data_IF_421887368500
#
_entry.id   IF_421887368500
#
_cell.length_a   1.000
_cell.length_b   1.000
_cell.length_c   1.000
_cell.angle_alpha   90.00
_cell.angle_beta   90.00
_cell.angle_gamma   90.00
#
_symmetry.space_group_name_H-M   'P 1'
#
loop_
_entity.id
_entity.type
_entity.pdbx_description
1 polymer ?
#
# COMPACT_ATOMS: atom_id res chain seq x y z
N UNK A 1 -65.41 27.36 4.73
CA UNK A 1 -64.54 27.74 4.10
C UNK A 1 -64.17 29.34 4.16
N UNK A 2 -63.85 30.10 3.75
CA UNK A 2 -63.47 29.64 2.13
C UNK A 2 -62.00 29.24 1.28
N UNK A 3 -61.98 29.60 0.62
CA UNK A 3 -61.16 28.41 -0.54
C UNK A 3 -59.50 28.48 -0.63
N UNK A 4 -59.25 27.34 -1.42
CA UNK A 4 -57.75 27.22 -1.70
C UNK A 4 -57.07 28.35 -2.68
N UNK A 5 -55.97 28.78 -2.91
CA UNK A 5 -55.69 29.12 -4.01
C UNK A 5 -53.89 28.96 -4.28
N UNK A 6 -53.70 27.76 -5.43
CA UNK A 6 -52.54 27.38 -6.05
C UNK A 6 -52.00 28.31 -6.96
N UNK A 7 -50.65 27.98 -6.91
CA UNK A 7 -50.12 28.23 -8.09
C UNK A 7 -48.74 27.06 -8.07
N UNK A 8 -48.99 26.26 -9.15
CA UNK A 8 -47.90 25.31 -9.83
C UNK A 8 -46.71 25.45 -9.65
N UNK A 9 -46.13 24.38 -10.32
CA UNK A 9 -44.82 24.91 -11.48
C UNK A 9 -43.14 24.71 -10.58
N UNK A 10 -42.20 23.24 -10.48
CA UNK A 10 -41.98 22.68 -11.67
C UNK A 10 -41.38 21.19 -10.71
N UNK A 11 -41.26 20.38 -10.95
CA UNK A 11 -40.53 19.20 -11.82
C UNK A 11 -39.19 19.32 -11.80
N UNK A 12 -38.27 18.83 -10.99
CA UNK A 12 -37.72 17.83 -11.21
C UNK A 12 -37.15 16.50 -10.17
N UNK A 13 -37.64 15.16 -10.78
CA UNK A 13 -36.63 14.40 -10.24
C UNK A 13 -35.25 14.15 -10.02
N UNK A 14 -34.81 14.93 -8.59
CA UNK A 14 -33.42 14.56 -8.79
C UNK A 14 -33.41 13.15 -8.11
N UNK A 15 -32.79 12.20 -8.62
CA UNK A 15 -32.19 10.97 -8.47
C UNK A 15 -30.52 11.33 -8.01
N UNK A 16 -30.20 11.08 -6.87
CA UNK A 16 -28.85 11.73 -6.51
C UNK A 16 -28.60 10.06 -6.60
N UNK A 17 -27.66 9.23 -7.41
CA UNK A 17 -27.43 8.37 -7.62
C UNK A 17 -25.63 8.98 -7.82
N UNK A 18 -24.79 9.17 -6.91
CA UNK A 18 -23.66 8.62 -7.14
C UNK A 18 -22.33 9.45 -6.58
N UNK A 19 -21.79 9.12 -5.35
CA UNK A 19 -20.59 9.94 -5.07
C UNK A 19 -19.62 8.95 -4.25
N UNK A 20 -19.13 7.83 -5.07
CA UNK A 20 -18.02 7.32 -4.07
C UNK A 20 -16.83 8.84 -4.19
N UNK A 21 -17.14 8.98 -2.57
CA UNK A 21 -15.88 10.12 -1.74
C UNK A 21 -14.53 9.75 -2.67
N UNK A 22 -14.61 10.67 -3.87
CA UNK A 22 -13.19 11.21 -4.39
C UNK A 22 -12.67 12.06 -3.02
N UNK A 23 -12.00 11.60 -2.14
CA UNK A 23 -11.45 12.62 -1.00
C UNK A 23 -10.22 12.89 -2.01
N UNK A 24 -10.15 14.08 -2.53
CA UNK A 24 -9.23 14.66 -2.67
C UNK A 24 -7.88 14.45 -3.89
N UNK A 25 -8.12 14.04 -5.15
CA UNK A 25 -7.07 14.53 -6.10
C UNK A 25 -7.04 16.06 -6.16
N UNK A 26 -5.97 16.07 -5.06
CA UNK A 26 -5.14 17.34 -4.74
C UNK A 26 -3.81 17.41 -5.77
N UNK A 27 -3.40 18.73 -6.40
CA UNK A 27 -1.62 18.32 -6.88
C UNK A 27 -0.72 17.70 -5.94
N UNK A 28 -0.69 16.32 -5.80
CA UNK A 28 0.52 16.12 -4.81
C UNK A 28 0.68 14.22 -4.82
N UNK A 29 1.92 14.48 -5.43
CA UNK A 29 2.31 12.76 -5.75
C UNK A 29 1.80 11.70 -4.96
N UNK A 30 1.57 10.69 -5.39
CA UNK A 30 1.25 9.51 -4.57
C UNK A 30 2.03 8.94 -3.67
N UNK A 31 2.39 9.96 -2.55
CA UNK A 31 2.84 9.30 -1.72
C UNK A 31 2.61 7.60 -1.05
N UNK A 32 3.19 6.97 -1.26
CA UNK A 32 3.11 5.88 -0.33
C UNK A 32 4.07 5.76 1.05
N UNK A 33 3.41 5.69 1.95
CA UNK A 33 4.39 5.54 3.24
C UNK A 33 5.27 3.98 3.25
N UNK A 34 6.09 4.28 3.06
CA UNK A 34 6.66 3.09 2.50
C UNK A 34 7.48 2.07 4.29
N UNK A 35 7.26 1.21 4.94
CA UNK A 35 7.66 0.45 5.51
C UNK A 35 9.01 -0.14 5.15
N UNK A 36 10.18 0.36 5.88
CA UNK A 36 11.32 -0.53 5.44
C UNK A 36 11.65 -0.87 6.54
N UNK A 37 12.09 -2.53 6.05
CA UNK A 37 12.67 -3.74 7.02
C UNK A 37 13.63 -4.13 6.79
N UNK A 38 14.91 -4.57 7.71
CA UNK A 38 16.47 -5.03 7.61
C UNK A 38 16.30 -6.22 7.32
N UNK A 39 16.81 -7.09 6.83
CA UNK A 39 16.85 -8.03 6.44
C UNK A 39 17.98 -9.15 6.84
N UNK A 40 18.06 -10.30 7.43
CA UNK A 40 19.53 -10.99 7.79
C UNK A 40 18.72 -12.08 7.81
N UNK A 41 19.47 -13.33 7.38
CA UNK A 41 19.10 -14.64 7.29
C UNK A 41 18.59 -15.17 8.51
N UNK A 42 18.05 -15.10 9.18
CA UNK A 42 17.19 -15.37 10.31
C UNK A 42 15.71 -15.23 10.88
N UNK A 43 15.23 -16.35 11.72
CA UNK A 43 13.74 -16.27 11.86
C UNK A 43 13.25 -14.80 12.35
N UNK A 44 13.76 -13.95 12.89
CA UNK A 44 13.62 -12.99 13.40
C UNK A 44 13.47 -11.76 11.91
N UNK A 45 13.79 -11.53 11.20
CA UNK A 45 13.69 -10.98 9.91
C UNK A 45 12.44 -11.81 9.25
N UNK A 46 12.05 -12.57 9.36
CA UNK A 46 11.38 -13.52 8.51
C UNK A 46 9.85 -13.28 9.04
N UNK A 47 9.41 -13.11 10.70
CA UNK A 47 8.78 -12.71 11.44
C UNK A 47 8.44 -11.17 10.83
N UNK A 48 9.56 -10.49 11.26
CA UNK A 48 9.52 -8.81 11.10
C UNK A 48 8.70 -8.80 9.58
N UNK A 49 9.14 -9.20 8.70
CA UNK A 49 8.71 -9.06 7.11
C UNK A 49 7.33 -9.79 7.24
N UNK A 50 6.78 -10.76 7.75
CA UNK A 50 5.38 -11.15 7.80
C UNK A 50 4.31 -9.87 8.21
N UNK A 51 5.02 -9.73 9.96
CA UNK A 51 4.06 -8.63 10.66
C UNK A 51 4.04 -7.30 9.45
N UNK A 52 5.51 -6.91 8.73
CA UNK A 52 5.49 -5.41 8.15
C UNK A 52 4.21 -6.00 7.15
N UNK A 53 3.92 -6.87 6.27
CA UNK A 53 3.11 -7.40 5.60
C UNK A 53 1.92 -7.12 5.79
N UNK A 54 1.39 -7.60 6.92
CA UNK A 54 0.28 -8.07 7.69
C UNK A 54 -0.66 -6.38 8.13
N UNK A 55 0.60 -5.52 8.40
CA UNK A 55 0.27 -3.98 8.90
C UNK A 55 0.11 -3.10 7.93
N UNK A 56 0.53 -3.26 6.32
CA UNK A 56 0.27 -2.79 5.45
C UNK A 56 -0.98 -2.25 5.05
N UNK A 57 -1.72 -1.61 4.47
CA UNK A 57 -2.43 -0.74 3.87
C UNK A 57 -2.30 -0.80 2.10
N UNK A 58 -2.79 -1.55 1.99
CA UNK A 58 -3.02 -1.57 0.56
C UNK A 58 -3.42 -0.39 -0.20
N UNK A 59 -2.83 0.18 -1.12
CA UNK A 59 -2.89 1.54 -1.65
C UNK A 59 -2.13 2.98 -0.88
N UNK A 60 -2.34 2.73 0.25
CA UNK A 60 -1.35 3.39 0.98
C UNK A 60 0.38 3.53 1.76
N UNK A 61 0.66 1.94 1.74
CA UNK A 61 1.87 1.61 2.15
C UNK A 61 2.55 0.77 1.06
N UNK A 62 4.00 1.11 0.61
CA UNK A 62 4.80 0.10 0.34
C UNK A 62 6.02 -0.46 1.37
N UNK A 63 6.56 -2.11 0.86
CA UNK A 63 7.65 -2.54 1.46
C UNK A 63 8.31 -2.65 0.67
N UNK A 64 10.00 -1.95 1.56
CA UNK A 64 11.31 -2.15 0.86
C UNK A 64 11.70 -3.20 2.20
N UNK A 65 12.01 -4.32 1.39
CA UNK A 65 13.60 -4.94 2.06
C UNK A 65 14.78 -4.84 1.77
N UNK A 66 15.57 -4.17 3.28
CA UNK A 66 16.88 -3.80 2.94
C UNK A 66 17.60 -5.16 3.66
N UNK A 67 18.70 -5.44 2.52
CA UNK A 67 19.91 -6.47 3.74
C UNK A 67 21.18 -5.50 3.75
N UNK A 68 22.25 -5.49 4.46
CA UNK A 68 23.43 -4.71 4.65
C UNK A 68 24.24 -6.79 4.34
N UNK A 69 25.49 -6.07 3.28
CA UNK A 69 26.69 -7.18 3.12
C UNK A 69 28.03 -5.97 3.06
N UNK A 70 28.86 -6.90 3.45
CA UNK A 70 30.22 -6.07 3.62
C UNK A 70 31.01 -6.24 2.30
N UNK A 71 30.94 -7.09 1.31
CA UNK A 71 31.30 -7.00 -0.07
C UNK A 71 30.70 -7.48 -1.22
N UNK A 72 31.17 -6.89 -2.04
CA UNK A 72 29.70 -7.10 -3.64
C UNK A 72 30.11 -8.65 -4.20
N UNK A 73 30.94 -9.70 -2.96
CA UNK A 73 31.06 -11.15 -3.66
C UNK A 73 29.68 -11.44 -2.56
N UNK A 74 28.90 -11.04 -1.69
CA UNK A 74 28.33 -11.61 -0.69
C UNK A 74 27.21 -11.10 -1.63
N UNK A 75 26.59 -10.18 -2.72
CA UNK A 75 25.25 -9.57 -3.15
C UNK A 75 24.81 -10.87 -4.13
N UNK A 76 24.96 -11.50 -4.50
CA UNK A 76 24.59 -13.01 -4.83
C UNK A 76 23.57 -13.72 -3.73
N UNK A 77 24.09 -13.50 -2.71
CA UNK A 77 23.46 -14.62 -1.67
C UNK A 77 22.12 -13.54 -0.79
N UNK A 78 22.69 -12.36 -0.95
CA UNK A 78 21.71 -11.13 -0.13
C UNK A 78 20.54 -11.32 -1.05
N UNK A 79 20.96 -10.83 -2.37
CA UNK A 79 19.56 -11.18 -3.47
C UNK A 79 18.60 -12.61 -3.52
N UNK A 80 19.47 -13.58 -3.40
CA UNK A 80 18.70 -14.65 -3.03
C UNK A 80 18.29 -14.69 -1.55
N UNK A 81 18.59 -14.16 -0.90
CA UNK A 81 17.46 -14.00 0.30
C UNK A 81 16.81 -13.18 0.51
N UNK A 82 16.20 -12.20 -0.06
CA UNK A 82 15.51 -10.87 -0.52
C UNK A 82 14.47 -11.68 -1.16
N UNK A 83 15.30 -12.25 -2.79
CA UNK A 83 13.82 -12.58 -3.49
C UNK A 83 13.59 -13.90 -2.60
N UNK A 84 13.53 -14.80 -1.45
CA UNK A 84 12.78 -15.68 -0.65
C UNK A 84 12.12 -14.82 0.69
N UNK A 85 12.52 -14.04 1.03
CA UNK A 85 11.30 -12.79 2.46
C UNK A 85 10.26 -11.87 0.72
N UNK A 86 10.92 -11.83 -0.35
CA UNK A 86 9.53 -11.61 -0.84
C UNK A 86 8.90 -12.26 -1.52
N UNK A 87 9.02 -13.55 -1.90
CA UNK A 87 8.26 -14.33 -2.35
C UNK A 87 7.34 -14.64 -1.59
N UNK A 88 7.50 -14.97 0.34
CA UNK A 88 6.79 -15.22 1.30
C UNK A 88 5.83 -14.21 1.44
N UNK A 89 6.65 -13.08 1.36
CA UNK A 89 5.34 -11.77 1.55
C UNK A 89 4.32 -11.56 0.57
N UNK A 90 4.65 -11.63 -0.67
CA UNK A 90 3.87 -11.45 -1.84
C UNK A 90 2.76 -12.84 -2.32
N UNK A 91 3.48 -13.91 -1.75
CA UNK A 91 2.08 -14.94 -1.93
C UNK A 91 1.27 -14.63 -0.99
N UNK A 92 1.42 -14.05 0.59
CA UNK A 92 0.23 -13.59 1.55
C UNK A 92 -0.44 -12.06 0.97
N UNK A 93 0.26 -11.17 0.40
CA UNK A 93 -0.17 -9.86 0.37
C UNK A 93 -0.18 -9.40 -0.83
N UNK A 94 -0.80 -9.63 -2.05
CA UNK A 94 -0.96 -9.39 -3.27
C UNK A 94 -1.18 -7.73 -3.80
N UNK A 95 -1.32 -7.04 -2.85
CA UNK A 95 -2.07 -5.75 -3.29
C UNK A 95 -0.78 -4.81 -2.68
N UNK A 96 0.29 -5.05 -1.64
CA UNK A 96 1.05 -4.14 -1.13
C UNK A 96 2.38 -3.89 -2.25
N UNK A 97 2.79 -2.98 -2.83
CA UNK A 97 4.18 -2.96 -3.68
C UNK A 97 5.09 -3.37 -2.72
N UNK A 98 6.02 -4.05 -3.10
CA UNK A 98 7.24 -4.70 -2.61
C UNK A 98 8.42 -4.38 -3.11
N UNK A 99 9.52 -3.57 -2.72
CA UNK A 99 10.98 -3.53 -2.95
C UNK A 99 12.12 -4.14 -2.53
N UNK A 100 13.36 -4.41 -3.16
CA UNK A 100 14.18 -5.38 -2.50
C UNK A 100 15.42 -4.36 -2.66
N UNK A 101 16.56 -4.11 -1.66
CA UNK A 101 17.26 -3.46 -1.92
C UNK A 101 18.45 -3.89 -1.28
N UNK A 102 20.22 -4.44 -1.88
CA UNK A 102 21.16 -4.33 -1.33
C UNK A 102 22.15 -3.28 -1.12
N UNK A 103 22.32 -3.04 -0.10
CA UNK A 103 23.33 -1.94 0.19
C UNK A 103 24.92 -2.75 0.94
N UNK A 104 26.22 -2.36 -0.03
CA UNK A 104 26.95 -3.06 0.41
C UNK A 104 27.55 -1.85 0.87
N UNK A 105 28.50 -2.04 2.01
CA UNK A 105 29.00 -1.12 3.17
C UNK A 105 30.76 -1.42 3.40
#
# INVERSE_FOLDING_TARGET
APAPSSSTNNEEGADLATGAGSAGRGPGGSHLNTIVVFVINNRASQVAVDIAGSVAKSGRDALRLVTFVSSDSQRGDADELLARMYASVSQSQRSVPVATEVVVR
#
